data_IF_496518084982
#
_entry.id   IF_496518084982
#
_cell.length_a   1.000
_cell.length_b   1.000
_cell.length_c   1.000
_cell.angle_alpha   90.00
_cell.angle_beta   90.00
_cell.angle_gamma   90.00
#
_symmetry.space_group_name_H-M   'P 1'
#
loop_
_entity.id
_entity.type
_entity.pdbx_description
1 polymer ?
#
# COMPACT_ATOMS: atom_id res chain seq x y z
N UNK A 1 -9.35 -5.34 1.40
CA UNK A 1 -10.72 -4.38 1.09
C UNK A 1 -11.41 -4.09 2.08
N UNK A 2 -11.81 -4.95 3.03
CA UNK A 2 -12.67 -4.14 4.51
C UNK A 2 -11.95 -2.92 5.09
N UNK A 3 -10.75 -2.85 5.52
CA UNK A 3 -10.44 -1.75 5.61
C UNK A 3 -10.49 -0.45 5.23
N UNK A 4 -10.51 -0.55 3.60
CA UNK A 4 -10.79 0.97 2.97
C UNK A 4 -12.22 1.27 3.24
N UNK A 5 -13.67 0.48 3.09
CA UNK A 5 -14.37 0.86 3.51
C UNK A 5 -15.10 1.16 4.76
N UNK A 6 -14.47 0.51 5.93
CA UNK A 6 -14.36 1.31 6.97
C UNK A 6 -13.97 2.47 7.07
N UNK A 7 -12.53 3.05 6.59
CA UNK A 7 -12.43 4.54 6.72
C UNK A 7 -12.77 5.41 5.94
N UNK A 8 -13.76 5.07 4.38
CA UNK A 8 -15.05 5.85 3.71
C UNK A 8 -15.84 5.98 4.62
N UNK A 9 -16.31 4.66 5.51
CA UNK A 9 -17.55 5.20 6.52
C UNK A 9 -17.12 5.85 7.82
N UNK A 10 -16.37 5.79 8.41
CA UNK A 10 -15.68 6.79 9.33
C UNK A 10 -15.26 8.03 8.79
N UNK A 11 -14.74 8.40 7.68
CA UNK A 11 -14.70 9.88 6.92
C UNK A 11 -16.14 10.61 7.09
N UNK A 12 -16.79 9.86 6.32
CA UNK A 12 -18.69 10.45 6.36
C UNK A 12 -19.48 10.82 7.40
N UNK A 13 -19.02 10.01 8.65
CA UNK A 13 -19.61 10.28 9.84
C UNK A 13 -18.69 11.70 10.57
N UNK A 14 -17.61 11.28 9.95
CA UNK A 14 -16.98 13.03 10.68
C UNK A 14 -17.17 13.98 10.23
N UNK A 15 -17.07 13.94 8.92
CA UNK A 15 -17.83 14.87 8.06
C UNK A 15 -19.16 15.51 8.14
N UNK A 16 -20.19 14.41 8.46
CA UNK A 16 -21.79 14.33 9.09
C UNK A 16 -21.62 15.54 10.34
N UNK A 17 -20.60 15.15 11.17
CA UNK A 17 -20.67 15.50 12.68
C UNK A 17 -19.96 16.98 13.23
N UNK A 18 -19.00 17.09 12.11
CA UNK A 18 -18.92 18.37 11.43
C UNK A 18 -19.92 19.39 10.95
N UNK A 19 -20.37 19.12 9.65
CA UNK A 19 -21.34 20.01 9.05
C UNK A 19 -21.95 20.29 10.15
N UNK A 20 -23.11 19.46 10.97
CA UNK A 20 -24.00 19.51 11.84
C UNK A 20 -23.40 20.57 13.39
N UNK A 21 -21.86 20.49 13.56
CA UNK A 21 -21.64 21.18 14.31
C UNK A 21 -21.09 22.77 13.73
N UNK A 22 -21.04 22.68 12.39
CA UNK A 22 -20.92 23.84 12.09
C UNK A 22 -22.38 25.08 11.66
N UNK A 23 -23.52 24.14 11.58
CA UNK A 23 -25.00 24.48 11.30
C UNK A 23 -25.78 25.17 12.97
N UNK A 24 -24.82 24.83 14.28
CA UNK A 24 -24.87 25.18 15.64
C UNK A 24 -24.21 26.15 16.23
N UNK A 25 -22.84 26.20 15.59
CA UNK A 25 -21.99 27.27 15.85
C UNK A 25 -21.77 28.82 15.07
N UNK A 26 -22.27 28.43 13.71
CA UNK A 26 -22.36 29.24 13.11
C UNK A 26 -23.12 31.27 12.75
N UNK A 27 -24.50 30.51 14.02
CA UNK A 27 -25.27 31.54 14.18
C UNK A 27 -24.58 32.42 15.59
N UNK A 28 -24.05 31.91 16.08
CA UNK A 28 -23.20 32.63 17.14
C UNK A 28 -22.08 33.52 17.20
N UNK A 29 -20.96 33.74 16.17
CA UNK A 29 -19.65 34.47 15.80
C UNK A 29 -19.32 34.24 14.97
N UNK A 30 -19.12 35.60 13.87
CA UNK A 30 -18.48 35.34 12.72
C UNK A 30 -16.97 35.65 12.69
N UNK A 31 -16.60 35.69 13.99
CA UNK A 31 -15.47 35.69 13.89
C UNK A 31 -14.54 34.14 14.43
N UNK A 32 -15.02 33.27 14.97
CA UNK A 32 -14.83 31.73 14.84
C UNK A 32 -14.96 31.16 13.52
N UNK A 33 -15.12 31.89 12.61
CA UNK A 33 -15.25 31.14 11.18
C UNK A 33 -13.75 30.39 10.83
N UNK A 34 -12.73 31.41 10.82
CA UNK A 34 -11.15 30.65 10.09
C UNK A 34 -11.46 29.60 11.39
N UNK A 35 -11.05 29.41 12.08
CA UNK A 35 -10.98 28.49 12.91
C UNK A 35 -11.40 27.08 12.82
N UNK A 36 -13.14 26.74 12.59
CA UNK A 36 -13.73 26.39 12.16
C UNK A 36 -13.56 25.83 10.79
N UNK A 37 -13.28 26.77 9.90
CA UNK A 37 -12.69 25.88 8.22
C UNK A 37 -11.83 25.39 8.64
N UNK A 38 -10.60 25.83 9.37
CA UNK A 38 -9.41 24.89 9.65
C UNK A 38 -9.18 23.42 9.75
N UNK A 39 -10.51 23.14 11.28
CA UNK A 39 -11.01 22.37 11.28
C UNK A 39 -11.42 21.24 10.36
N UNK A 40 -12.36 21.59 9.62
CA UNK A 40 -13.02 21.47 8.22
C UNK A 40 -12.48 20.29 7.34
N UNK A 41 -11.01 21.32 6.77
CA UNK A 41 -9.96 21.02 6.09
C UNK A 41 -8.76 19.62 6.95
N UNK A 42 -8.94 20.47 8.10
CA UNK A 42 -8.56 19.11 8.82
C UNK A 42 -8.73 17.42 9.14
N UNK A 43 -10.15 17.77 9.37
CA UNK A 43 -11.12 16.46 9.34
C UNK A 43 -10.79 15.79 7.53
N UNK A 44 -11.87 16.32 6.75
CA UNK A 44 -11.33 16.50 5.44
C UNK A 44 -10.29 15.79 5.07
N UNK A 45 -9.17 16.01 5.01
CA UNK A 45 -8.21 15.98 4.46
C UNK A 45 -6.95 14.65 5.02
N UNK A 46 -7.70 14.34 6.51
CA UNK A 46 -7.62 12.99 7.06
C UNK A 46 -6.91 11.67 6.83
N UNK A 47 -8.10 11.61 5.91
CA UNK A 47 -8.62 9.94 5.44
C UNK A 47 -7.84 10.06 3.79
N UNK A 48 -7.34 10.99 3.54
CA UNK A 48 -6.41 10.96 2.26
C UNK A 48 -5.13 11.01 2.78
N UNK A 49 -5.01 11.45 3.56
CA UNK A 49 -3.52 11.19 4.09
C UNK A 49 -2.88 9.69 4.49
N UNK A 50 -4.28 9.25 4.99
CA UNK A 50 -4.16 8.01 5.57
C UNK A 50 -4.02 6.50 4.62
N UNK A 51 -5.49 7.36 3.88
CA UNK A 51 -4.90 6.31 2.14
C UNK A 51 -3.80 6.48 1.53
N UNK A 52 -3.14 7.46 1.10
CA UNK A 52 -1.55 7.73 0.86
C UNK A 52 -0.72 7.11 1.20
N UNK A 53 -1.02 6.73 3.26
CA UNK A 53 0.47 6.24 3.52
C UNK A 53 -0.08 4.66 3.19
N UNK A 54 -1.17 4.04 3.96
CA UNK A 54 -1.14 2.79 3.02
C UNK A 54 -1.33 2.03 1.91
N UNK A 55 -1.57 3.12 1.05
CA UNK A 55 -0.45 2.93 -0.36
C UNK A 55 0.66 3.03 -1.01
N UNK A 56 0.68 3.54 -0.08
CA UNK A 56 2.61 3.96 0.00
C UNK A 56 3.29 2.56 0.37
N UNK A 57 2.69 2.09 1.54
CA UNK A 57 3.35 1.16 1.89
C UNK A 57 2.70 -0.28 1.38
N UNK A 58 1.85 -0.57 0.46
CA UNK A 58 1.62 -1.74 0.19
C UNK A 58 2.19 -1.66 -1.18
N UNK A 59 2.59 -0.34 -1.82
CA UNK A 59 3.39 -0.31 -2.99
C UNK A 59 5.13 -0.44 -2.76
N UNK A 60 5.26 0.00 -1.61
CA UNK A 60 7.05 -0.41 -1.14
C UNK A 60 6.64 -1.86 -1.14
N UNK A 61 6.28 -2.14 -0.51
CA UNK A 61 6.09 -3.81 -0.14
C UNK A 61 6.49 -4.59 -1.07
N UNK A 62 5.10 -4.05 -2.04
CA UNK A 62 5.48 -5.17 -3.39
C UNK A 62 6.21 -4.59 -4.53
N UNK A 63 7.25 -3.86 -4.45
CA UNK A 63 8.12 -3.33 -4.61
C UNK A 63 9.51 -3.80 -4.59
N UNK A 64 9.25 -4.16 -3.13
CA UNK A 64 10.37 -4.99 -2.18
C UNK A 64 9.90 -6.69 -2.78
N UNK A 65 9.20 -7.47 -2.48
CA UNK A 65 8.53 -8.37 -3.24
C UNK A 65 9.13 -8.87 -4.71
N UNK A 66 8.81 -7.94 -5.53
CA UNK A 66 9.51 -7.76 -6.71
C UNK A 66 10.75 -8.07 -6.90
N UNK A 67 11.64 -6.77 -6.02
CA UNK A 67 13.62 -7.03 -6.61
C UNK A 67 13.47 -8.36 -5.38
N UNK A 68 12.86 -9.03 -4.90
CA UNK A 68 13.72 -10.10 -4.02
C UNK A 68 13.22 -11.30 -5.08
N UNK A 69 12.27 -11.21 -5.98
CA UNK A 69 11.60 -12.54 -6.86
C UNK A 69 12.88 -12.34 -8.04
N UNK A 70 13.44 -11.06 -8.07
CA UNK A 70 14.72 -11.20 -9.16
C UNK A 70 15.67 -11.74 -9.13
N UNK A 71 15.91 -11.74 -7.69
CA UNK A 71 17.62 -12.83 -7.23
C UNK A 71 16.70 -13.52 -6.30
N UNK A 72 15.43 -14.63 -6.73
CA UNK A 72 15.79 -15.38 -6.17
C UNK A 72 15.97 -16.76 -6.91
N UNK A 73 16.82 -17.63 -5.92
CA UNK A 73 17.02 -18.84 -6.80
C UNK A 73 16.31 -20.23 -6.00
N UNK A 74 15.75 -21.17 -6.13
CA UNK A 74 15.12 -22.23 -5.78
C UNK A 74 16.39 -23.06 -4.62
N UNK A 75 17.59 -23.17 -5.00
CA UNK A 75 18.71 -23.20 -4.11
C UNK A 75 18.46 -22.73 -2.43
N UNK A 76 18.42 -21.38 -2.87
CA UNK A 76 19.16 -20.54 -1.92
C UNK A 76 16.99 -20.14 -0.99
N UNK A 77 16.15 -21.08 -1.74
CA UNK A 77 14.67 -21.00 -0.39
C UNK A 77 15.14 -22.06 0.44
N UNK A 78 14.64 -21.28 1.91
CA UNK A 78 14.93 -21.87 3.48
C UNK A 78 13.58 -22.95 3.58
N UNK A 79 13.79 -24.19 3.08
CA UNK A 79 12.80 -24.65 3.28
C UNK A 79 13.14 -25.74 4.81
N UNK A 80 11.96 -25.56 5.62
CA UNK A 80 11.90 -25.78 7.58
C UNK A 80 12.38 -27.15 7.22
N UNK A 81 11.92 -28.15 6.62
CA UNK A 81 12.56 -29.86 6.40
C UNK A 81 12.94 -29.88 5.06
N UNK A 82 14.27 -30.96 4.77
CA UNK A 82 14.77 -31.29 3.61
C UNK A 82 13.36 -32.29 3.08
N UNK A 83 12.49 -33.12 3.44
CA UNK A 83 11.78 -33.53 2.92
C UNK A 83 11.28 -32.63 1.82
N UNK A 84 10.32 -31.37 2.29
CA UNK A 84 9.48 -30.72 1.91
C UNK A 84 9.82 -29.72 0.84
N UNK A 85 11.32 -29.79 0.76
CA UNK A 85 12.06 -29.25 -0.15
C UNK A 85 12.42 -30.09 -1.70
N UNK A 86 12.53 -31.74 -1.28
CA UNK A 86 12.53 -32.46 -2.11
C UNK A 86 11.46 -32.74 -2.36
N UNK A 87 9.86 -32.24 -2.46
CA UNK A 87 8.53 -32.36 -2.71
C UNK A 87 8.26 -31.63 -3.68
N UNK A 88 8.80 -30.47 -3.36
CA UNK A 88 8.31 -28.90 -3.86
C UNK A 88 9.75 -29.02 -5.51
N UNK A 89 10.66 -29.71 -5.62
CA UNK A 89 11.14 -30.05 -6.23
C UNK A 89 11.08 -31.06 -7.30
N UNK A 90 10.57 -31.52 -6.74
CA UNK A 90 9.78 -33.06 -7.53
C UNK A 90 8.20 -32.56 -8.12
N UNK A 91 7.52 -31.38 -7.09
CA UNK A 91 6.23 -30.98 -7.89
C UNK A 91 6.87 -29.62 -9.41
N UNK A 92 7.72 -28.79 -8.65
CA UNK A 92 8.41 -28.18 -9.44
C UNK A 92 8.71 -28.85 -10.96
N UNK A 93 9.57 -29.24 -10.81
CA UNK A 93 9.91 -30.68 -12.03
C UNK A 93 9.12 -30.95 -13.17
N UNK A 94 7.92 -31.91 -12.12
CA UNK A 94 6.71 -32.49 -13.53
C UNK A 94 6.00 -31.37 -14.15
N UNK A 95 5.68 -30.05 -13.31
CA UNK A 95 5.06 -28.92 -13.97
C UNK A 95 5.97 -27.91 -14.86
N UNK A 96 7.20 -27.72 -14.68
CA UNK A 96 7.75 -27.11 -15.64
C UNK A 96 8.98 -27.98 -16.17
N UNK A 97 9.02 -28.84 -16.32
CA UNK A 97 10.17 -29.93 -16.64
C UNK A 97 11.58 -29.99 -16.11
N UNK A 98 11.59 -28.57 -15.60
CA UNK A 98 12.93 -28.00 -14.85
C UNK A 98 12.85 -27.23 -14.01
N UNK A 99 13.83 -27.46 -13.01
CA UNK A 99 13.76 -26.16 -11.81
C UNK A 99 14.36 -25.29 -12.00
N UNK A 100 15.41 -25.44 -13.70
CA UNK A 100 15.76 -23.80 -14.12
C UNK A 100 14.96 -23.37 -14.87
N UNK A 101 13.91 -23.70 -15.43
CA UNK A 101 12.56 -23.60 -16.13
C UNK A 101 11.70 -22.72 -15.21
N UNK A 102 11.71 -23.05 -14.34
CA UNK A 102 11.25 -22.56 -13.14
C UNK A 102 11.13 -21.07 -12.81
N UNK A 103 13.26 -21.23 -12.60
CA UNK A 103 13.73 -19.78 -12.14
C UNK A 103 13.63 -18.60 -13.34
N UNK A 104 13.66 -19.38 -14.67
CA UNK A 104 13.44 -18.51 -15.79
C UNK A 104 11.67 -17.63 -15.96
N UNK A 105 11.27 -18.63 -15.46
CA UNK A 105 10.13 -18.07 -15.49
C UNK A 105 9.19 -17.13 -14.43
N UNK A 106 10.01 -17.81 -13.03
CA UNK A 106 9.95 -16.77 -11.72
C UNK A 106 10.53 -15.54 -12.46
N UNK A 107 11.54 -15.35 -12.98
CA UNK A 107 12.10 -13.95 -13.27
C UNK A 107 11.82 -13.47 -14.54
N UNK A 108 11.11 -14.14 -15.21
CA UNK A 108 10.89 -13.29 -16.35
C UNK A 108 9.28 -12.74 -16.55
N UNK A 109 8.53 -14.03 -17.02
CA UNK A 109 7.16 -13.81 -17.51
C UNK A 109 6.52 -13.36 -16.25
N UNK A 110 6.92 -13.74 -14.75
CA UNK A 110 6.00 -14.04 -14.00
C UNK A 110 5.94 -12.39 -13.26
N UNK A 111 6.98 -11.77 -13.04
CA UNK A 111 7.57 -10.58 -12.89
C UNK A 111 6.64 -9.38 -14.21
N UNK A 112 6.47 -9.54 -15.10
CA UNK A 112 5.92 -9.07 -16.01
C UNK A 112 4.36 -9.22 -16.14
N UNK A 113 3.94 -10.11 -15.45
CA UNK A 113 2.17 -9.79 -15.45
C UNK A 113 2.17 -9.54 -13.86
N UNK A 114 2.78 -9.60 -12.57
CA UNK A 114 2.85 -9.17 -11.67
C UNK A 114 2.62 -7.60 -11.40
N UNK A 115 3.84 -6.61 -12.25
CA UNK A 115 4.29 -5.36 -12.69
C UNK A 115 3.08 -4.92 -13.38
N UNK A 116 2.78 -5.51 -14.54
CA UNK A 116 1.91 -5.59 -15.42
C UNK A 116 0.03 -4.32 -14.22
N UNK A 117 -0.01 -5.44 -13.14
CA UNK A 117 -1.41 -4.74 -12.40
C UNK A 117 -0.76 -4.08 -11.54
N UNK A 118 0.65 -3.82 -11.21
CA UNK A 118 1.24 -3.04 -10.56
C UNK A 118 0.88 -0.95 -11.21
N UNK A 119 0.64 -1.46 -12.78
CA UNK A 119 1.03 -0.32 -13.26
C UNK A 119 -0.52 0.43 -13.81
N UNK A 120 -1.92 -0.16 -13.43
CA UNK A 120 -3.13 0.14 -13.10
C UNK A 120 -3.06 1.33 -12.18
N UNK A 121 -2.07 1.19 -11.14
CA UNK A 121 -2.39 2.39 -9.51
C UNK A 121 -0.89 3.43 -9.83
N UNK A 122 -0.42 3.54 -11.18
CA UNK A 122 0.55 4.45 -11.83
C UNK A 122 -0.63 6.23 -11.31
N UNK A 123 -0.94 6.02 -10.38
CA UNK A 123 -0.55 7.32 -9.44
C UNK A 123 0.87 8.39 -9.32
N UNK A 124 0.97 9.10 -10.09
CA UNK A 124 2.50 9.62 -10.15
C UNK A 124 3.28 10.21 -9.02
N UNK A 125 4.27 9.07 -8.59
CA UNK A 125 4.33 9.29 -7.22
C UNK A 125 5.11 10.62 -6.80
N UNK A 126 5.58 11.35 -7.41
CA UNK A 126 5.59 12.86 -7.37
C UNK A 126 4.24 13.55 -7.12
N UNK A 127 3.69 13.05 -7.35
CA UNK A 127 2.19 14.19 -6.07
C UNK A 127 2.42 13.55 -5.15
N UNK A 128 2.16 12.07 -4.57
CA UNK A 128 2.60 11.74 -3.49
C UNK A 128 3.66 12.59 -2.63
N UNK A 129 5.18 12.39 -2.68
CA UNK A 129 5.99 12.82 -1.85
C UNK A 129 5.90 14.07 -1.49
N UNK A 130 5.01 15.05 -1.98
CA UNK A 130 5.02 16.15 -1.28
C UNK A 130 4.27 16.52 0.03
N UNK A 131 3.51 15.52 0.37
CA UNK A 131 3.08 15.29 1.67
C UNK A 131 3.90 14.16 2.76
N UNK A 132 4.61 15.08 3.70
CA UNK A 132 5.32 14.48 4.61
C UNK A 132 6.53 15.43 5.23
N UNK A 133 5.80 16.12 6.35
CA UNK A 133 7.08 17.15 7.47
C UNK A 133 7.04 15.91 8.29
N UNK A 134 8.01 14.96 7.78
CA UNK A 134 9.06 14.22 8.92
C UNK A 134 9.55 12.61 8.56
N UNK A 135 10.25 13.66 8.11
CA UNK A 135 12.17 12.84 7.75
C UNK A 135 13.20 13.64 8.78
N UNK A 136 12.99 12.95 10.42
CA UNK A 136 13.80 13.23 10.50
C UNK A 136 14.16 11.89 11.45
N UNK A 137 14.99 11.37 11.12
CA UNK A 137 15.65 9.71 12.23
C UNK A 137 15.35 8.40 10.83
N UNK A 138 15.85 8.18 10.43
CA UNK A 138 16.33 6.97 10.20
C UNK A 138 17.58 6.74 9.60
N UNK A 139 18.53 7.05 9.58
CA UNK A 139 20.12 6.08 9.10
C UNK A 139 21.27 6.56 10.33
N UNK A 140 21.86 5.55 11.16
CA UNK A 140 22.52 5.42 11.68
C UNK A 140 22.49 4.25 12.40
#
# INVERSE_FOLDING_TARGET
MASVILLLFFSMFALGGAVMAGIHFGTADPAGNLGYLGLLFAVLCSPVRWAAHIIRKNVHQKKILLQNLQQHKLSNSLCRMDFDRSYVYKAITAWCGSTTRFEEYVQGPLQFELAGDTHRLRLPLRFMLRISPSCHQCWH
#
